data_IF_278475528221
#
_entry.id   IF_278475528221
#
_cell.length_a   1.000
_cell.length_b   1.000
_cell.length_c   1.000
_cell.angle_alpha   90.00
_cell.angle_beta   90.00
_cell.angle_gamma   90.00
#
_symmetry.space_group_name_H-M   'P 1'
#
loop_
_entity.id
_entity.type
_entity.pdbx_description
1 polymer ?
#
# COMPACT_ATOMS: atom_id res chain seq x y z
N UNK A 1 17.45 34.59 10.37
CA UNK A 1 16.26 33.90 10.19
C UNK A 1 16.37 33.03 8.71
N UNK A 2 16.72 32.64 8.07
CA UNK A 2 16.65 31.41 6.97
C UNK A 2 15.01 31.30 7.02
N UNK A 3 14.14 31.86 5.67
CA UNK A 3 13.04 31.59 5.68
C UNK A 3 12.81 30.27 4.98
N UNK A 4 12.75 28.99 5.43
CA UNK A 4 12.38 27.95 4.37
C UNK A 4 11.57 28.05 3.56
N UNK A 5 11.84 28.36 2.27
CA UNK A 5 11.04 28.67 1.03
C UNK A 5 10.30 26.84 0.88
N UNK A 6 9.27 27.47 0.41
CA UNK A 6 8.27 26.07 0.21
C UNK A 6 9.03 25.69 -1.15
N UNK A 7 9.26 23.91 -0.82
CA UNK A 7 9.50 23.55 -2.31
C UNK A 7 8.42 23.56 -3.37
N UNK A 8 8.46 23.75 -4.60
CA UNK A 8 7.73 23.89 -5.24
C UNK A 8 7.53 22.51 -6.27
N UNK A 9 8.25 21.68 -5.08
CA UNK A 9 8.19 20.14 -6.12
C UNK A 9 7.03 19.55 -5.02
N UNK A 10 6.02 18.85 -5.61
CA UNK A 10 4.86 18.65 -5.39
C UNK A 10 5.53 17.35 -4.39
N UNK A 11 4.61 16.78 -2.88
CA UNK A 11 4.95 15.74 -2.01
C UNK A 11 4.74 14.52 -2.94
N UNK A 12 4.04 14.43 -3.98
CA UNK A 12 3.67 13.21 -4.41
C UNK A 12 3.81 13.40 -5.87
N UNK A 13 4.82 12.83 -6.46
CA UNK A 13 4.57 12.58 -8.09
C UNK A 13 4.79 11.28 -8.80
N UNK A 14 4.52 11.18 -10.66
CA UNK A 14 4.62 9.59 -10.85
C UNK A 14 4.26 9.40 -12.11
N UNK A 15 4.67 8.54 -12.20
CA UNK A 15 3.93 7.84 -13.87
C UNK A 15 3.45 6.46 -13.87
N UNK A 16 2.21 5.90 -13.78
CA UNK A 16 1.29 4.67 -13.58
C UNK A 16 0.83 4.64 -15.05
N UNK A 17 0.95 3.08 -15.47
CA UNK A 17 0.72 2.58 -16.82
C UNK A 17 -0.28 1.68 -16.29
N UNK A 18 -1.28 1.07 -17.57
CA UNK A 18 -2.07 0.15 -17.13
C UNK A 18 -3.48 1.09 -16.75
N UNK A 19 -3.65 2.14 -16.76
CA UNK A 19 -4.82 3.13 -15.85
C UNK A 19 -5.62 3.53 -16.72
N UNK A 20 -6.85 2.94 -17.21
CA UNK A 20 -8.01 3.28 -18.51
C UNK A 20 -8.51 4.73 -17.94
N UNK A 21 -8.93 5.25 -16.84
CA UNK A 21 -8.70 6.63 -16.12
C UNK A 21 -7.85 7.97 -16.58
N UNK A 22 -8.37 9.07 -16.65
CA UNK A 22 -7.58 10.39 -17.07
C UNK A 22 -7.45 10.59 -15.20
N UNK A 23 -8.12 9.74 -14.48
CA UNK A 23 -8.05 10.13 -12.61
C UNK A 23 -7.57 9.34 -11.75
N UNK A 24 -6.71 9.39 -10.77
CA UNK A 24 -6.34 8.60 -9.45
C UNK A 24 -7.70 9.16 -8.74
N UNK A 25 -8.26 7.80 -7.64
CA UNK A 25 -8.75 8.39 -6.36
C UNK A 25 -7.06 7.92 -5.20
N UNK A 26 -6.89 9.07 -4.85
CA UNK A 26 -6.18 9.31 -3.38
C UNK A 26 -6.65 8.77 -2.02
N UNK A 27 -6.90 8.01 -1.83
CA UNK A 27 -7.14 7.64 0.09
C UNK A 27 -5.94 8.22 0.84
N UNK A 28 -6.08 9.34 1.95
CA UNK A 28 -4.97 8.96 2.91
C UNK A 28 -5.47 9.34 4.01
N UNK A 29 -4.71 9.20 5.26
CA UNK A 29 -5.25 9.28 6.76
C UNK A 29 -3.70 9.29 7.67
N UNK A 30 -3.87 10.19 8.67
CA UNK A 30 -2.58 10.04 9.39
C UNK A 30 -2.59 8.76 10.01
N UNK A 31 -1.35 8.45 10.42
CA UNK A 31 -1.33 7.00 10.74
C UNK A 31 -1.74 6.90 12.13
N UNK A 32 -1.69 7.75 13.06
CA UNK A 32 -2.51 7.46 14.05
C UNK A 32 -3.83 8.03 14.65
N UNK A 33 -4.96 8.64 13.31
CA UNK A 33 -6.15 8.94 13.43
C UNK A 33 -6.81 8.44 11.90
N UNK A 34 -7.15 7.15 12.27
CA UNK A 34 -7.65 6.64 10.92
C UNK A 34 -8.98 7.55 10.59
N UNK A 35 -9.75 7.60 11.76
CA UNK A 35 -11.02 8.71 11.66
C UNK A 35 -10.82 9.78 10.71
N UNK A 36 -9.72 10.62 10.24
CA UNK A 36 -9.19 11.57 9.48
C UNK A 36 -9.07 11.10 8.53
N UNK A 37 -9.97 9.95 7.57
CA UNK A 37 -9.58 9.59 6.76
C UNK A 37 -10.43 10.80 5.39
N UNK A 38 -9.46 10.34 4.31
CA UNK A 38 -9.65 11.87 3.59
C UNK A 38 -9.51 11.06 1.71
N UNK A 39 -10.81 11.07 0.93
CA UNK A 39 -10.11 10.70 -0.38
C UNK A 39 -10.49 12.16 -1.33
N UNK A 40 -9.18 12.25 -2.43
CA UNK A 40 -9.26 13.10 -3.31
C UNK A 40 -9.22 12.68 -4.87
N UNK A 41 -9.68 13.50 -5.80
CA UNK A 41 -9.45 12.89 -7.16
C UNK A 41 -8.34 13.64 -7.63
N UNK A 42 -7.40 12.88 -8.22
CA UNK A 42 -6.31 13.40 -8.98
C UNK A 42 -6.44 13.56 -10.58
N UNK A 43 -6.09 14.26 -10.92
CA UNK A 43 -5.85 14.25 -12.68
C UNK A 43 -4.83 13.73 -13.19
N UNK A 44 -4.61 12.94 -14.28
CA UNK A 44 -3.99 12.43 -14.78
C UNK A 44 -3.64 12.84 -16.17
N UNK A 45 -2.53 13.12 -16.65
CA UNK A 45 -1.72 13.46 -18.25
C UNK A 45 -1.23 12.12 -18.60
N UNK A 46 -1.40 11.57 -19.72
CA UNK A 46 -0.64 10.69 -20.11
C UNK A 46 -0.09 9.72 -19.25
N UNK A 47 -0.74 9.32 -18.14
CA UNK A 47 -0.07 8.49 -17.12
C UNK A 47 0.55 9.41 -15.71
N UNK A 48 1.33 10.87 -16.27
CA UNK A 48 1.56 11.37 -15.06
C UNK A 48 0.73 12.10 -14.41
N UNK A 49 1.38 12.25 -13.36
CA UNK A 49 0.38 13.07 -11.39
C UNK A 49 1.61 13.90 -10.73
N UNK A 50 1.05 14.84 -10.33
CA UNK A 50 1.28 15.60 -9.07
C UNK A 50 0.30 16.01 -8.01
N UNK A 51 0.50 15.81 -7.25
CA UNK A 51 -0.50 16.25 -5.83
C UNK A 51 0.23 16.66 -4.53
N UNK A 52 -0.10 17.54 -3.69
CA UNK A 52 0.25 17.75 -2.42
C UNK A 52 -1.23 17.51 -1.41
N UNK A 53 -0.60 16.66 -0.12
CA UNK A 53 -2.06 16.62 0.85
C UNK A 53 -1.78 17.47 1.83
N UNK A 54 -0.63 18.57 2.35
CA UNK A 54 -0.63 18.71 2.74
C UNK A 54 -0.55 18.94 3.81
N UNK A 55 -0.26 18.17 4.47
CA UNK A 55 0.48 18.09 6.07
C UNK A 55 1.53 17.83 6.51
N UNK A 56 2.51 18.18 7.56
CA UNK A 56 3.58 17.26 7.68
C UNK A 56 3.56 16.45 9.04
N UNK A 57 2.96 15.54 8.74
CA UNK A 57 2.45 14.39 9.37
C UNK A 57 2.66 13.05 8.54
N UNK A 58 3.20 11.94 9.54
CA UNK A 58 2.91 10.77 8.46
C UNK A 58 1.92 10.37 8.58
N UNK A 59 1.96 9.86 7.14
CA UNK A 59 -0.05 8.94 6.31
C UNK A 59 0.29 7.90 5.68
N UNK A 60 -0.75 7.08 6.08
CA UNK A 60 -0.61 5.94 5.17
C UNK A 60 -1.54 6.67 3.67
N UNK A 61 -0.99 6.32 2.75
CA UNK A 61 -1.64 6.51 1.41
C UNK A 61 -1.99 5.58 0.67
N UNK A 62 -3.39 5.55 0.06
CA UNK A 62 -3.68 4.49 -0.95
C UNK A 62 -3.92 5.03 -2.35
N UNK A 63 -3.34 4.78 -3.79
CA UNK A 63 -3.81 5.53 -4.92
C UNK A 63 -4.19 4.11 -5.34
N UNK A 64 -5.28 4.29 -5.98
CA UNK A 64 -6.52 3.22 -6.96
C UNK A 64 -6.79 4.21 -8.36
N UNK A 65 -6.37 3.19 -9.40
CA UNK A 65 -7.21 3.66 -10.71
C UNK A 65 -8.62 4.30 -10.15
N UNK A 66 -9.03 4.98 -10.68
CA UNK A 66 -10.56 5.25 -10.76
C UNK A 66 -11.39 3.99 -12.07
N UNK A 67 -11.98 3.05 -10.70
CA UNK A 67 -12.84 2.05 -11.97
C UNK A 67 -13.71 2.54 -12.57
N UNK A 68 -13.75 2.09 -14.27
CA UNK A 68 -14.91 2.37 -14.81
C UNK A 68 -15.95 0.84 -14.76
N UNK A 69 -16.62 1.16 -12.77
CA UNK A 69 -17.72 0.31 -12.88
C UNK A 69 -18.90 0.98 -13.50
N UNK A 70 -19.95 -0.15 -14.10
CA UNK A 70 -20.65 0.05 -14.21
C UNK A 70 -21.38 -0.42 -12.99
N UNK A 71 -22.43 0.10 -12.61
CA UNK A 71 -23.90 -0.56 -11.64
C UNK A 71 -24.57 -2.01 -12.53
N UNK A 72 -24.55 -2.74 -11.55
CA UNK A 72 -25.31 -3.65 -11.85
C UNK A 72 -26.60 -3.33 -12.60
N UNK A 73 -27.89 -3.89 -12.62
CA UNK A 73 -28.97 -4.20 -13.08
C UNK A 73 -29.60 -3.36 -11.80
N UNK A 74 -29.58 -3.85 -10.61
CA UNK A 74 -30.16 -3.82 -9.37
C UNK A 74 -29.70 -2.49 -8.84
N UNK A 75 -28.51 -1.82 -9.11
CA UNK A 75 -27.69 -0.31 -8.91
C UNK A 75 -26.67 -1.07 -7.89
N UNK A 76 -26.54 -2.00 -7.50
CA UNK A 76 -25.77 -2.47 -6.92
C UNK A 76 -24.16 -2.31 -7.36
N UNK A 77 -22.97 -1.66 -6.73
CA UNK A 77 -21.72 -1.56 -7.40
C UNK A 77 -20.99 -2.94 -7.63
N UNK A 78 -20.31 -3.42 -8.32
CA UNK A 78 -19.72 -4.69 -8.21
C UNK A 78 -18.73 -4.87 -6.88
N UNK A 79 -18.33 -5.95 -6.19
CA UNK A 79 -17.00 -5.81 -5.46
C UNK A 79 -16.02 -6.26 -6.53
N UNK A 80 -15.48 -4.96 -6.32
CA UNK A 80 -14.10 -5.09 -7.02
C UNK A 80 -13.04 -4.76 -6.08
N UNK A 81 -11.98 -5.66 -6.69
CA UNK A 81 -10.76 -5.77 -6.32
C UNK A 81 -9.76 -4.46 -6.16
N UNK A 82 -9.83 -3.75 -6.02
CA UNK A 82 -9.33 -2.35 -6.20
C UNK A 82 -7.83 -2.68 -6.13
N UNK A 83 -7.16 -2.71 -6.47
CA UNK A 83 -5.33 -2.76 -6.79
C UNK A 83 -5.17 -1.39 -5.90
N UNK A 84 -4.04 -1.14 -5.21
CA UNK A 84 -3.78 -0.05 -5.30
C UNK A 84 -1.86 0.06 -5.10
N UNK A 85 -1.55 1.28 -5.15
CA UNK A 85 -0.05 1.59 -4.44
C UNK A 85 -0.26 2.29 -3.41
N UNK A 86 0.47 1.34 -2.72
CA UNK A 86 0.11 1.55 -0.87
C UNK A 86 1.64 1.89 -0.41
N UNK A 87 1.68 2.92 0.68
CA UNK A 87 2.84 3.10 1.24
C UNK A 87 2.38 4.30 2.16
N UNK A 88 3.81 4.36 2.91
CA UNK A 88 3.72 5.77 3.51
C UNK A 88 4.24 6.69 3.47
N UNK A 89 3.43 7.98 3.66
CA UNK A 89 4.37 9.62 3.03
C UNK A 89 5.20 9.88 4.25
N UNK A 90 6.13 10.25 3.89
CA UNK A 90 6.81 10.48 5.53
C UNK A 90 6.88 12.14 5.62
N UNK A 91 6.71 12.86 6.43
CA UNK A 91 6.94 14.01 6.57
C UNK A 91 8.12 14.95 5.89
N UNK A 92 7.93 15.83 4.78
CA UNK A 92 8.87 16.40 3.90
C UNK A 92 10.22 15.63 3.03
N UNK A 93 9.41 14.97 2.91
CA UNK A 93 10.03 13.53 1.99
C UNK A 93 8.97 13.86 0.77
N UNK A 94 9.44 14.11 -0.39
CA UNK A 94 8.83 14.10 -1.40
C UNK A 94 9.32 12.44 -2.18
N UNK A 95 7.66 11.88 -2.74
CA UNK A 95 8.35 10.74 -3.64
C UNK A 95 7.75 10.59 -4.63
N UNK A 96 8.53 10.05 -5.43
CA UNK A 96 8.28 9.66 -6.89
C UNK A 96 7.27 8.15 -6.80
N UNK A 97 6.43 7.82 -8.13
CA UNK A 97 5.97 6.23 -8.14
C UNK A 97 5.90 6.36 -9.25
N UNK A 98 6.30 5.01 -9.87
CA UNK A 98 6.51 4.65 -11.41
C UNK A 98 6.12 3.30 -11.30
N UNK A 99 5.49 2.95 -12.44
CA UNK A 99 4.94 1.50 -12.82
C UNK A 99 3.64 1.05 -13.38
N UNK A 100 3.20 0.46 -12.31
CA UNK A 100 1.05 0.04 -12.69
C UNK A 100 0.66 -0.13 -10.78
N UNK A 101 -0.46 -0.43 -11.03
CA UNK A 101 -0.94 -0.68 -9.83
C UNK A 101 -0.30 -2.09 -9.33
N UNK A 102 0.08 -2.81 -9.93
CA UNK A 102 0.63 -4.06 -9.14
C UNK A 102 2.19 -4.72 -9.06
N UNK A 103 2.74 -3.53 -9.53
CA UNK A 103 3.90 -3.67 -9.98
C UNK A 103 4.50 -2.45 -9.90
N UNK A 104 4.31 -1.28 -9.28
CA UNK A 104 5.20 -0.07 -8.77
C UNK A 104 6.37 -0.08 -7.95
N UNK A 105 7.23 1.32 -7.90
CA UNK A 105 8.57 1.67 -7.36
C UNK A 105 8.40 2.91 -6.80
N UNK A 106 9.11 2.77 -5.87
CA UNK A 106 8.87 3.85 -4.75
C UNK A 106 9.80 4.61 -4.98
N UNK A 107 10.65 5.88 -4.92
CA UNK A 107 11.82 6.86 -5.20
C UNK A 107 11.50 7.53 -4.19
N UNK A 108 12.06 7.99 -3.34
CA UNK A 108 12.52 9.27 -2.73
C UNK A 108 13.26 9.00 -1.15
N UNK A 109 14.37 7.87 -1.00
CA UNK A 109 15.09 7.85 -0.39
C UNK A 109 15.04 6.39 0.27
N UNK A 110 16.35 6.42 1.03
CA UNK A 110 17.09 4.74 1.40
C UNK A 110 15.67 4.28 2.24
N UNK A 111 14.58 4.96 2.90
CA UNK A 111 13.61 4.58 3.19
C UNK A 111 12.59 3.52 2.01
N UNK A 112 12.35 4.61 1.06
CA UNK A 112 11.52 3.39 0.18
C UNK A 112 12.48 2.61 -0.87
N UNK A 113 13.82 3.15 -0.75
CA UNK A 113 14.45 1.90 -1.08
C UNK A 113 14.87 0.47 -0.44
N UNK A 114 14.77 0.74 0.73
CA UNK A 114 14.38 -0.61 1.71
C UNK A 114 12.79 -1.48 1.37
N UNK A 115 11.79 -0.51 1.61
CA UNK A 115 10.82 -1.37 0.96
C UNK A 115 10.27 -1.53 -0.11
N UNK A 116 11.20 -0.94 -1.03
CA UNK A 116 10.82 -1.77 -2.28
C UNK A 116 11.78 -3.34 -2.56
N UNK A 117 12.67 -3.39 -1.97
CA UNK A 117 13.37 -4.96 -1.54
C UNK A 117 12.36 -5.67 -1.31
N UNK A 118 11.21 -5.31 0.08
CA UNK A 118 10.41 -6.17 0.69
C UNK A 118 8.97 -6.14 -0.20
N UNK A 119 8.76 -5.34 -1.16
CA UNK A 119 7.97 -5.81 -2.56
C UNK A 119 8.61 -6.60 -3.51
N UNK A 120 9.67 -6.63 -3.75
CA UNK A 120 10.03 -7.61 -4.75
C UNK A 120 10.13 -8.80 -4.31
N UNK A 121 10.59 -8.93 -3.26
CA UNK A 121 10.89 -10.20 -2.16
C UNK A 121 9.09 -11.40 -2.29
N UNK A 122 8.37 -10.17 -2.22
CA UNK A 122 6.72 -10.66 -2.20
C UNK A 122 6.35 -10.69 -3.66
N UNK A 123 6.74 -10.05 -4.68
CA UNK A 123 5.81 -10.03 -5.61
C UNK A 123 5.53 -11.76 -6.28
N UNK A 124 6.51 -12.91 -5.99
CA UNK A 124 5.86 -13.83 -6.97
C UNK A 124 4.54 -14.29 -6.29
N UNK A 125 4.44 -14.32 -4.61
CA UNK A 125 3.07 -14.95 -3.59
C UNK A 125 2.19 -13.61 -4.58
N UNK A 126 2.46 -12.35 -4.06
CA UNK A 126 1.49 -11.34 -4.42
C UNK A 126 0.89 -11.47 -5.56
N UNK A 127 1.24 -12.00 -6.83
CA UNK A 127 1.18 -11.83 -8.02
C UNK A 127 0.22 -13.67 -8.14
N UNK A 128 0.46 -14.55 -7.74
CA UNK A 128 -0.28 -15.58 -7.51
C UNK A 128 -1.77 -15.53 -6.57
N UNK A 129 -1.59 -14.50 -5.62
CA UNK A 129 -3.13 -14.14 -4.83
C UNK A 129 -3.79 -13.26 -6.13
N UNK A 130 -3.59 -12.32 -6.69
CA UNK A 130 -4.14 -11.14 -7.85
C UNK A 130 -4.54 -12.10 -8.74
N UNK A 131 -3.97 -13.44 -9.22
CA UNK A 131 -4.37 -14.29 -10.66
C UNK A 131 -4.98 -14.79 -9.64
N UNK A 132 -5.64 -15.35 -8.72
CA UNK A 132 -6.42 -16.05 -7.95
C UNK A 132 -7.91 -15.37 -7.85
N UNK A 133 -7.44 -13.78 -7.34
CA UNK A 133 -8.72 -13.25 -7.15
C UNK A 133 -9.42 -13.08 -8.59
N UNK A 134 -8.70 -12.69 -9.73
CA UNK A 134 -9.06 -12.56 -10.65
C UNK A 134 -10.51 -14.07 -10.84
N UNK A 135 -9.39 -15.42 -10.96
CA UNK A 135 -10.45 -16.32 -11.19
C UNK A 135 -11.30 -16.14 -9.78
N UNK A 136 -11.42 -16.14 -8.76
CA UNK A 136 -12.40 -15.86 -7.68
C UNK A 136 -13.92 -15.05 -7.78
N UNK A 137 -13.41 -14.05 -9.05
CA UNK A 137 -14.40 -12.58 -9.23
C UNK A 137 -15.27 -13.11 -11.00
N UNK A 138 -14.53 -13.98 -11.43
CA UNK A 138 -15.27 -14.70 -12.53
C UNK A 138 -15.76 -15.71 -12.22
N UNK A 139 -16.10 -16.81 -11.15
CA UNK A 139 -16.76 -17.50 -11.15
C UNK A 139 -17.63 -17.13 -9.98
N UNK A 140 -17.92 -15.96 -9.31
CA UNK A 140 -18.91 -14.90 -8.68
C UNK A 140 -19.66 -14.10 -9.90
N UNK A 141 -19.33 -13.70 -10.97
CA UNK A 141 -20.06 -13.60 -12.03
C UNK A 141 -20.52 -14.58 -12.81
N UNK A 142 -20.27 -15.71 -13.25
CA UNK A 142 -20.70 -17.11 -13.37
C UNK A 142 -21.70 -17.75 -12.24
N UNK A 143 -22.17 -17.23 -11.11
CA UNK A 143 -23.11 -17.62 -9.98
C UNK A 143 -22.35 -18.83 -9.58
N UNK A 144 -21.12 -19.10 -9.38
CA UNK A 144 -20.79 -20.25 -8.84
C UNK A 144 -20.93 -20.56 -7.23
N UNK A 145 -21.49 -21.12 -6.84
CA UNK A 145 -21.43 -21.36 -4.89
C UNK A 145 -20.17 -20.68 -4.10
N UNK A 146 -21.08 -20.04 -3.20
CA UNK A 146 -19.83 -19.20 -2.77
C UNK A 146 -18.96 -20.33 -1.62
N UNK A 147 -19.52 -21.48 -1.44
CA UNK A 147 -18.47 -22.52 -0.99
C UNK A 147 -17.61 -23.24 -1.69
N UNK A 148 -17.56 -23.33 -2.71
CA UNK A 148 -16.89 -24.07 -4.01
C UNK A 148 -15.48 -22.84 -4.37
N UNK A 149 -16.24 -20.74 -4.16
CA UNK A 149 -15.01 -20.24 -4.20
C UNK A 149 -14.61 -20.01 -3.05
N UNK A 150 -14.76 -20.64 -2.19
CA UNK A 150 -14.35 -20.65 -0.92
C UNK A 150 -13.10 -21.76 -0.54
N UNK A 151 -13.42 -22.59 -1.33
CA UNK A 151 -12.17 -24.04 -1.59
C UNK A 151 -11.08 -23.30 -2.49
N UNK A 152 -11.33 -22.86 -3.61
CA UNK A 152 -10.20 -22.18 -4.60
C UNK A 152 -9.62 -21.44 -3.39
N UNK A 153 -10.08 -20.07 -3.08
CA UNK A 153 -9.42 -18.83 -2.32
C UNK A 153 -8.76 -19.81 -0.68
N UNK A 154 -8.75 -20.91 -0.37
CA UNK A 154 -8.04 -21.65 0.57
C UNK A 154 -6.76 -22.08 0.00
N UNK A 155 -6.36 -22.39 -1.06
CA UNK A 155 -5.36 -22.27 -1.65
C UNK A 155 -4.28 -21.03 -1.59
N UNK A 156 -4.81 -19.41 -1.67
CA UNK A 156 -4.07 -18.46 -1.26
C UNK A 156 -3.40 -18.90 0.53
N UNK A 157 -3.62 -19.46 1.18
CA UNK A 157 -3.47 -19.26 2.81
C UNK A 157 -1.67 -19.85 2.60
N UNK A 158 -1.49 -20.77 1.89
CA UNK A 158 0.17 -20.66 1.55
C UNK A 158 0.55 -19.41 1.20
N UNK A 159 0.45 -18.58 0.07
CA UNK A 159 1.22 -17.77 -0.22
C UNK A 159 1.07 -16.62 0.62
N UNK A 160 -0.03 -16.48 1.60
CA UNK A 160 0.12 -15.47 2.45
C UNK A 160 0.39 -15.86 3.22
N UNK A 161 0.98 -16.56 3.88
CA UNK A 161 2.32 -16.82 4.51
C UNK A 161 3.64 -16.92 3.89
N UNK A 162 3.71 -16.87 2.99
CA UNK A 162 5.27 -17.04 2.49
C UNK A 162 5.27 -15.43 2.42
N UNK A 163 4.30 -14.33 2.34
CA UNK A 163 4.42 -13.01 2.50
C UNK A 163 4.73 -13.01 3.84
N UNK A 164 3.82 -13.37 4.41
CA UNK A 164 3.82 -12.70 6.34
C UNK A 164 5.40 -13.40 6.75
N UNK A 165 5.90 -14.52 6.37
CA UNK A 165 7.37 -15.18 6.79
C UNK A 165 8.00 -13.96 6.06
N UNK A 166 8.34 -13.63 4.47
CA UNK A 166 9.03 -12.95 3.88
C UNK A 166 8.97 -11.32 5.10
N UNK A 167 8.44 -10.89 5.12
CA UNK A 167 8.20 -9.82 6.17
C UNK A 167 8.52 -9.69 7.58
N UNK A 168 8.16 -10.73 7.86
CA UNK A 168 9.10 -11.26 9.45
C UNK A 168 10.25 -11.31 9.55
N UNK A 169 11.09 -11.87 8.55
CA UNK A 169 11.97 -12.33 8.53
C UNK A 169 13.28 -11.06 7.81
N UNK A 170 12.50 -10.28 7.08
CA UNK A 170 13.08 -8.31 6.86
C UNK A 170 13.17 -7.90 8.51
N UNK A 171 12.05 -8.02 8.98
CA UNK A 171 12.14 -7.31 10.49
C UNK A 171 13.51 -7.54 11.24
N UNK A 172 13.37 -8.91 11.21
CA UNK A 172 14.59 -9.64 12.08
C UNK A 172 15.59 -9.44 11.86
N UNK A 173 15.89 -9.34 10.42
CA UNK A 173 17.46 -9.06 9.86
C UNK A 173 17.78 -7.77 10.11
N UNK A 174 16.97 -6.60 9.77
CA UNK A 174 16.45 -5.36 9.34
C UNK A 174 16.35 -4.50 10.92
N UNK A 175 16.50 -4.60 11.56
CA UNK A 175 16.01 -4.13 13.21
C UNK A 175 16.08 -2.93 13.79
N UNK A 176 17.09 -2.08 13.08
CA UNK A 176 17.46 -0.72 13.41
C UNK A 176 17.00 -0.05 12.15
N UNK A 177 15.93 -0.70 11.38
CA UNK A 177 15.72 0.38 10.13
C UNK A 177 14.29 0.73 10.38
N UNK A 178 13.84 1.90 10.30
CA UNK A 178 12.09 2.96 10.41
C UNK A 178 11.69 1.68 9.17
N UNK A 179 11.98 1.57 7.93
CA UNK A 179 11.24 0.32 7.30
C UNK A 179 10.94 -1.03 8.12
N UNK A 180 11.21 -0.81 8.90
CA UNK A 180 11.15 -2.32 9.66
C UNK A 180 9.52 -2.24 10.27
N UNK A 181 9.27 -1.09 10.95
CA UNK A 181 8.35 -0.87 11.99
C UNK A 181 7.16 -1.01 11.04
N UNK A 182 7.47 -0.18 9.53
CA UNK A 182 6.30 -0.45 8.97
C UNK A 182 5.91 -1.70 8.14
N UNK A 183 6.99 -2.40 7.90
CA UNK A 183 6.74 -3.95 7.65
C UNK A 183 5.93 -4.87 8.70
N UNK A 184 6.84 -4.23 10.15
CA UNK A 184 5.68 -4.87 11.17
C UNK A 184 4.23 -4.87 11.06
N UNK A 185 4.10 -3.54 10.96
CA UNK A 185 2.65 -3.06 11.42
C UNK A 185 1.83 -3.92 9.94
N UNK A 186 2.28 -4.42 9.07
CA UNK A 186 1.76 -5.52 8.22
C UNK A 186 1.27 -7.28 8.31
N UNK A 187 2.12 -7.17 9.65
CA UNK A 187 2.18 -8.73 10.40
C UNK A 187 0.65 -9.38 11.05
N UNK A 188 0.53 -10.35 10.59
CA UNK A 188 -0.79 -10.72 12.12
C UNK A 188 -0.57 -10.47 13.59
N UNK A 189 -1.22 -10.54 14.40
CA UNK A 189 -1.34 -10.34 15.85
C UNK A 189 -0.82 -11.41 16.31
N UNK A 190 -0.37 -11.98 16.09
CA UNK A 190 0.04 -13.17 16.84
C UNK A 190 2.00 -13.21 16.41
N UNK A 191 2.34 -12.42 15.59
CA UNK A 191 3.25 -11.85 14.71
C UNK A 191 4.18 -10.95 15.71
N UNK A 192 3.21 -10.24 15.63
CA UNK A 192 3.82 -8.92 15.57
C UNK A 192 4.42 -8.56 17.24
N UNK A 193 4.35 -9.28 18.11
CA UNK A 193 5.21 -9.33 19.91
C UNK A 193 6.54 -9.80 19.51
N UNK A 194 6.79 -11.05 18.75
CA UNK A 194 8.19 -11.05 18.46
C UNK A 194 9.06 -10.04 17.13
N UNK A 195 8.33 -10.02 16.11
CA UNK A 195 8.44 -8.85 15.55
C UNK A 195 9.05 -7.39 16.21
N UNK A 196 8.35 -6.63 17.03
CA UNK A 196 8.34 -5.77 18.17
C UNK A 196 9.71 -6.07 18.84
N UNK A 197 9.66 -7.29 19.89
CA UNK A 197 11.02 -7.66 20.38
C UNK A 197 11.91 -7.48 19.92
N UNK A 198 12.66 -7.65 18.28
CA UNK A 198 13.43 -7.92 18.12
C UNK A 198 14.42 -6.10 17.53
N UNK A 199 13.59 -5.09 17.13
CA UNK A 199 13.14 -3.71 16.95
C UNK A 199 14.36 -3.49 18.24
N UNK A 200 15.46 -2.21 17.62
CA UNK A 200 15.98 -1.14 18.27
C UNK A 200 15.23 -0.24 19.44
N UNK A 201 15.88 0.03 20.03
CA UNK A 201 15.34 1.46 20.80
C UNK A 201 15.49 2.66 20.09
N UNK A 202 16.04 2.95 19.29
CA UNK A 202 16.05 4.24 18.40
C UNK A 202 14.81 3.91 17.46
N UNK A 203 14.27 2.60 17.01
CA UNK A 203 13.11 2.90 16.15
C UNK A 203 11.73 2.75 16.58
N UNK A 204 11.93 2.29 17.73
CA UNK A 204 10.48 1.70 18.89
C UNK A 204 10.11 3.46 19.28
N UNK A 205 11.58 4.41 19.54
CA UNK A 205 10.87 5.70 19.89
C UNK A 205 11.21 6.75 18.52
N UNK A 206 11.01 6.06 17.80
CA UNK A 206 11.04 6.89 16.45
C UNK A 206 10.23 7.61 16.13
N UNK A 207 9.82 8.52 14.80
CA UNK A 207 8.32 8.81 14.30
C UNK A 207 7.60 7.66 13.58
N UNK A 208 8.59 6.39 13.28
CA UNK A 208 7.45 5.55 13.09
C UNK A 208 6.90 4.57 14.35
N UNK A 209 7.24 5.16 15.84
CA UNK A 209 6.45 4.39 16.66
C UNK A 209 4.55 4.80 16.72
N UNK A 210 4.12 5.89 16.12
CA UNK A 210 2.76 6.26 15.81
C UNK A 210 2.31 4.84 15.14
N UNK A 211 2.99 4.23 13.96
CA UNK A 211 2.34 2.97 13.77
C UNK A 211 2.06 1.53 14.84
N UNK A 212 2.52 1.82 16.05
CA UNK A 212 2.14 0.33 17.16
C UNK A 212 1.46 1.45 18.47
N UNK A 213 1.86 2.47 18.11
CA UNK A 213 1.00 3.56 19.58
C UNK A 213 -0.68 3.20 19.59
N UNK A 214 -1.09 2.25 19.61
CA UNK A 214 -2.86 2.59 19.28
C UNK A 214 -3.88 1.88 20.69
#
# INVERSE_FOLDING_TARGET
MIACQPSDQPEISGMLTGIESDTLLVQSFPVNDRDSRRTDTVAMQNGSFAFNLGDSVLKQVYIYGKPSVKPNEDGSIPAISMKAVNFLLLPGQPIKISGSLDEYKLEGGSFYDDYNEVLEDCKAYSHKIDSLNVVCMDMEKKGIPGDSIRKVYASAKEWYGNILKIKSDYVRQNPDKDVSVYVMSQLTRDQLGDAFNVLTDRVKEGMMALLYQR
#
